data_IF_422898373530
#
_entry.id   IF_422898373530
#
_cell.length_a   1.000
_cell.length_b   1.000
_cell.length_c   1.000
_cell.angle_alpha   90.00
_cell.angle_beta   90.00
_cell.angle_gamma   90.00
#
_symmetry.space_group_name_H-M   'P 1'
#
loop_
_entity.id
_entity.type
_entity.pdbx_description
1 polymer ?
#
# COMPACT_ATOMS: atom_id res chain seq x y z
N UNK A 1 15.10 7.80 17.17
CA UNK A 1 16.57 8.67 16.37
C UNK A 1 17.51 7.82 16.86
N UNK A 2 17.91 6.46 16.41
CA UNK A 2 19.16 5.95 16.03
C UNK A 2 19.67 7.07 15.02
N UNK A 3 21.13 7.00 15.07
CA UNK A 3 21.86 7.65 14.13
C UNK A 3 21.61 6.55 12.65
N UNK A 4 21.27 7.17 11.95
CA UNK A 4 20.69 6.68 10.67
C UNK A 4 22.37 6.21 9.99
N UNK A 5 22.29 4.66 10.06
CA UNK A 5 23.87 4.32 9.37
C UNK A 5 23.14 3.98 7.63
N UNK A 6 23.87 4.28 6.62
CA UNK A 6 23.40 3.96 5.46
C UNK A 6 23.17 2.75 5.24
N UNK A 7 21.99 2.66 5.29
CA UNK A 7 21.21 1.28 5.25
C UNK A 7 21.25 0.77 3.66
N UNK A 8 21.35 1.64 2.74
CA UNK A 8 21.21 1.36 1.11
C UNK A 8 22.15 2.30 0.89
N UNK A 9 23.60 1.69 -0.12
CA UNK A 9 24.83 2.33 -0.82
C UNK A 9 25.10 1.91 -1.92
N UNK A 10 25.39 2.44 -2.45
CA UNK A 10 26.05 2.64 -3.79
C UNK A 10 27.35 2.74 -4.00
N UNK A 11 28.22 1.48 -4.32
CA UNK A 11 29.57 1.28 -3.61
C UNK A 11 30.10 1.82 -5.47
N UNK A 12 31.01 2.95 -6.10
CA UNK A 12 30.66 3.06 -6.74
C UNK A 12 32.88 2.86 -6.43
N UNK A 13 33.34 2.43 -7.30
CA UNK A 13 34.87 2.62 -7.61
C UNK A 13 35.11 2.79 -8.96
N UNK A 14 35.98 3.67 -8.97
CA UNK A 14 36.71 4.77 -10.14
C UNK A 14 37.79 3.47 -11.19
N UNK A 15 37.30 3.43 -11.97
CA UNK A 15 38.36 2.67 -13.13
C UNK A 15 40.12 3.59 -12.69
N UNK A 16 40.72 2.85 -12.30
CA UNK A 16 42.30 2.60 -12.37
C UNK A 16 42.61 3.72 -13.52
N UNK A 17 42.51 4.10 -14.34
CA UNK A 17 42.88 4.68 -16.04
C UNK A 17 42.54 5.81 -15.94
N UNK A 18 43.30 7.32 -15.90
CA UNK A 18 42.94 8.40 -16.40
C UNK A 18 42.43 8.62 -17.80
N UNK A 19 41.83 7.86 -18.70
CA UNK A 19 41.48 8.05 -19.76
C UNK A 19 39.85 7.30 -19.88
N UNK A 20 39.27 6.80 -18.64
CA UNK A 20 38.30 6.24 -18.24
C UNK A 20 37.92 7.23 -17.03
N UNK A 21 37.92 8.88 -16.79
CA UNK A 21 37.25 9.14 -16.01
C UNK A 21 35.69 8.85 -15.31
N UNK A 22 35.34 8.75 -16.31
CA UNK A 22 33.97 8.74 -15.77
C UNK A 22 33.51 7.18 -16.06
N UNK A 23 34.31 6.10 -15.64
CA UNK A 23 33.94 4.39 -15.93
C UNK A 23 34.49 4.09 -14.41
N UNK A 24 33.34 3.71 -14.07
CA UNK A 24 33.10 2.96 -12.23
C UNK A 24 33.01 1.64 -12.09
N UNK A 25 33.33 0.51 -11.65
CA UNK A 25 33.07 -0.54 -11.36
C UNK A 25 31.63 -0.35 -10.10
N UNK A 26 30.80 -1.08 -10.31
CA UNK A 26 29.36 -0.22 -9.00
C UNK A 26 28.71 -1.59 -8.50
N UNK A 27 28.83 -1.59 -7.39
CA UNK A 27 27.54 -2.80 -6.68
C UNK A 27 27.00 -1.99 -5.88
N UNK A 28 25.38 -2.57 -5.29
CA UNK A 28 24.68 -2.00 -4.40
C UNK A 28 24.57 -3.12 -3.12
N UNK A 29 24.80 -2.22 -1.92
CA UNK A 29 24.81 -3.02 -0.58
C UNK A 29 23.63 -1.81 0.18
N UNK A 30 22.97 -3.54 0.76
CA UNK A 30 22.00 -3.05 1.33
C UNK A 30 22.05 -3.88 2.57
N UNK A 31 22.23 -3.12 3.68
CA UNK A 31 22.49 -3.60 5.29
C UNK A 31 24.02 -3.96 5.34
N UNK A 32 25.50 -3.38 4.82
CA UNK A 32 26.38 -3.71 4.29
C UNK A 32 26.49 -4.84 3.71
N UNK A 33 25.96 -5.84 3.26
CA UNK A 33 25.59 -6.74 2.31
C UNK A 33 25.53 -6.69 0.72
N UNK A 34 26.37 -7.29 -0.36
CA UNK A 34 25.63 -7.08 -1.35
C UNK A 34 24.36 -7.25 -2.00
N UNK A 35 23.59 -6.76 -2.77
CA UNK A 35 22.39 -6.76 -3.14
C UNK A 35 22.55 -7.06 -4.54
N UNK A 36 23.33 -6.55 -5.32
CA UNK A 36 22.96 -5.82 -7.09
C UNK A 36 24.73 -5.44 -6.93
N UNK A 37 25.29 -6.15 -8.61
CA UNK A 37 24.09 -7.53 -9.23
C UNK A 37 24.32 -8.79 -9.10
N UNK A 38 24.74 -9.62 -7.91
CA UNK A 38 24.71 -10.57 -7.78
C UNK A 38 24.71 -10.94 -6.28
N UNK A 39 23.50 -10.80 -5.48
CA UNK A 39 23.35 -11.00 -3.86
C UNK A 39 24.14 -12.04 -3.27
N UNK A 40 25.46 -11.27 -2.27
CA UNK A 40 25.92 -12.14 -1.54
C UNK A 40 27.32 -12.05 -1.73
N UNK A 41 27.67 -11.17 -3.22
CA UNK A 41 29.29 -11.77 -3.53
C UNK A 41 29.66 -10.25 -4.25
N UNK A 42 30.59 -10.14 -2.92
CA UNK A 42 31.30 -8.90 -2.81
C UNK A 42 32.31 -8.56 -4.15
N UNK A 43 32.21 -9.83 -5.25
CA UNK A 43 33.10 -9.07 -5.90
C UNK A 43 32.77 -9.33 -7.36
N UNK A 44 31.08 -9.32 -7.18
CA UNK A 44 30.17 -9.31 -8.23
C UNK A 44 30.21 -6.90 -8.65
N UNK A 45 31.01 -7.27 -9.54
CA UNK A 45 30.99 -5.64 -9.88
C UNK A 45 30.69 -5.54 -11.01
N UNK A 46 29.95 -4.49 -11.66
CA UNK A 46 29.04 -3.79 -13.11
C UNK A 46 30.09 -2.92 -13.58
N UNK A 47 30.70 -2.75 -14.92
CA UNK A 47 31.91 -1.23 -14.98
C UNK A 47 30.52 -0.70 -15.67
N UNK A 48 30.28 0.45 -15.09
CA UNK A 48 29.14 1.06 -15.75
C UNK A 48 29.92 2.92 -16.15
N UNK A 49 29.13 3.40 -17.29
CA UNK A 49 29.54 4.65 -16.93
C UNK A 49 28.47 5.93 -16.34
N UNK A 50 29.39 6.92 -15.32
CA UNK A 50 28.29 7.28 -13.97
C UNK A 50 27.16 8.00 -14.62
N UNK A 51 27.66 8.79 -15.66
CA UNK A 51 26.83 9.70 -16.34
C UNK A 51 25.52 9.13 -16.47
N UNK A 52 25.63 7.78 -17.26
CA UNK A 52 24.26 6.90 -17.47
C UNK A 52 23.50 7.05 -16.43
N UNK A 53 24.04 6.60 -15.17
CA UNK A 53 23.35 6.53 -13.77
C UNK A 53 22.71 7.88 -13.31
N UNK A 54 23.35 8.77 -13.57
CA UNK A 54 23.54 10.47 -13.16
C UNK A 54 22.25 10.57 -14.26
N UNK A 55 22.06 10.45 -15.63
CA UNK A 55 21.19 10.67 -16.66
C UNK A 55 20.06 9.68 -15.74
N UNK A 56 19.83 8.88 -15.60
CA UNK A 56 18.66 7.33 -15.03
C UNK A 56 18.13 8.58 -13.95
N UNK A 57 18.96 8.45 -12.91
CA UNK A 57 18.60 9.60 -11.64
C UNK A 57 17.59 10.62 -11.77
N UNK A 58 18.13 11.25 -12.63
CA UNK A 58 17.82 12.99 -13.41
C UNK A 58 16.33 12.74 -13.98
N UNK A 59 15.91 11.90 -14.67
CA UNK A 59 15.11 11.62 -15.62
C UNK A 59 13.87 11.33 -15.10
N UNK A 60 14.05 9.98 -14.25
CA UNK A 60 13.60 9.54 -13.63
C UNK A 60 13.29 10.18 -11.72
N UNK A 61 13.73 11.08 -11.69
CA UNK A 61 13.50 11.49 -10.01
C UNK A 61 12.48 11.31 -9.61
N UNK A 62 11.28 12.20 -10.37
CA UNK A 62 9.99 12.17 -10.09
C UNK A 62 9.27 11.22 -9.66
N UNK A 63 9.67 10.60 -10.68
CA UNK A 63 8.63 9.02 -10.65
C UNK A 63 9.30 7.81 -9.21
N UNK A 64 10.62 7.94 -9.27
CA UNK A 64 11.05 7.29 -8.50
C UNK A 64 10.79 7.79 -6.96
N UNK A 65 10.48 9.12 -6.44
CA UNK A 65 10.35 9.88 -5.18
C UNK A 65 8.64 10.00 -4.90
N UNK A 66 8.02 10.03 -6.00
CA UNK A 66 6.66 10.86 -6.33
C UNK A 66 5.57 9.44 -6.20
N UNK A 67 5.51 8.53 -7.20
CA UNK A 67 4.81 7.58 -7.71
C UNK A 67 4.97 6.46 -6.47
N UNK A 68 3.66 5.95 -6.17
CA UNK A 68 3.88 5.41 -5.09
C UNK A 68 2.64 4.10 -5.45
N UNK A 69 2.23 4.09 -6.66
CA UNK A 69 0.81 2.82 -7.21
C UNK A 69 1.69 2.49 -8.69
N UNK A 70 1.26 1.30 -8.84
CA UNK A 70 1.35 0.84 -10.24
C UNK A 70 0.56 1.25 -11.14
N UNK A 71 1.13 0.82 -12.36
CA UNK A 71 0.78 1.70 -13.76
C UNK A 71 -0.33 1.49 -14.01
N UNK A 72 -0.80 0.07 -13.70
CA UNK A 72 -2.24 -0.40 -13.53
C UNK A 72 -3.09 -1.22 -12.59
N UNK A 73 -4.23 -1.57 -12.88
CA UNK A 73 -5.14 -2.33 -11.43
C UNK A 73 -4.56 -3.72 -11.10
N UNK A 74 -3.00 -3.83 -10.83
CA UNK A 74 -2.60 -4.40 -10.27
C UNK A 74 -2.07 -4.55 -8.82
N UNK A 75 -2.01 -5.27 -7.94
CA UNK A 75 -1.25 -5.15 -6.66
C UNK A 75 -0.31 -6.26 -6.59
N UNK A 76 0.39 -6.36 -7.40
CA UNK A 76 1.98 -7.50 -7.35
C UNK A 76 2.50 -7.44 -5.94
N UNK A 77 3.10 -8.79 -5.17
CA UNK A 77 3.66 -8.42 -3.93
C UNK A 77 4.83 -7.95 -4.18
N UNK A 78 5.04 -8.17 -5.47
CA UNK A 78 6.59 -7.91 -6.08
C UNK A 78 6.92 -6.91 -7.32
N UNK A 79 7.51 -5.85 -7.76
CA UNK A 79 7.67 -5.11 -8.54
C UNK A 79 7.70 -5.99 -10.06
N UNK A 80 8.60 -6.96 -9.66
CA UNK A 80 9.28 -7.79 -10.66
C UNK A 80 8.32 -8.93 -11.13
N UNK A 81 6.85 -9.11 -10.60
CA UNK A 81 6.04 -9.78 -10.89
C UNK A 81 4.65 -8.90 -12.22
N UNK A 82 5.10 -7.39 -12.12
CA UNK A 82 4.14 -6.91 -12.20
C UNK A 82 3.63 -7.33 -13.60
N UNK A 83 4.37 -7.39 -15.02
CA UNK A 83 4.76 -7.79 -15.87
C UNK A 83 4.21 -8.76 -16.06
N UNK A 84 4.47 -10.23 -16.16
CA UNK A 84 3.84 -11.44 -15.87
C UNK A 84 2.23 -11.37 -15.02
N UNK A 85 1.78 -10.52 -14.60
CA UNK A 85 0.57 -10.63 -14.01
C UNK A 85 0.12 -9.85 -15.22
N UNK A 86 0.52 -8.83 -15.37
CA UNK A 86 -0.70 -8.13 -16.64
C UNK A 86 -0.76 -9.41 -18.18
N UNK A 87 0.32 -9.52 -18.21
CA UNK A 87 0.42 -10.45 -19.52
C UNK A 87 -0.86 -11.53 -19.59
N UNK A 88 -1.00 -12.54 -18.03
CA UNK A 88 -1.97 -13.33 -18.02
C UNK A 88 -3.43 -12.78 -18.29
N UNK A 89 -3.55 -11.28 -17.69
CA UNK A 89 -4.92 -10.56 -18.11
C UNK A 89 -4.83 -10.41 -19.70
N UNK A 90 -4.18 -10.37 -19.89
CA UNK A 90 -4.14 -9.48 -21.49
C UNK A 90 -4.30 -10.53 -22.88
N UNK A 91 -4.53 -11.68 -22.11
CA UNK A 91 -5.11 -12.48 -22.88
C UNK A 91 -6.51 -12.32 -23.14
N UNK A 92 -7.47 -11.66 -22.10
CA UNK A 92 -8.78 -11.45 -22.29
C UNK A 92 -9.20 -9.99 -22.30
N UNK A 93 -8.27 -9.23 -23.00
CA UNK A 93 -8.42 -7.99 -22.86
C UNK A 93 -8.24 -7.26 -24.35
N UNK A 94 -9.09 -6.52 -25.02
CA UNK A 94 -9.18 -5.75 -26.44
C UNK A 94 -7.40 -5.79 -26.72
N UNK A 95 -6.99 -5.71 -27.85
CA UNK A 95 -6.11 -5.58 -28.09
C UNK A 95 -5.05 -3.98 -28.03
N UNK A 96 -6.05 -2.79 -27.83
CA UNK A 96 -5.64 -1.45 -27.62
C UNK A 96 -5.82 -1.37 -26.23
N UNK A 97 -6.29 -1.89 -25.36
CA UNK A 97 -5.77 -1.69 -23.71
C UNK A 97 -4.61 -2.38 -23.58
N UNK A 98 -4.86 -4.06 -24.03
CA UNK A 98 -3.09 -4.64 -23.65
C UNK A 98 -2.31 -3.56 -24.12
N UNK A 99 -2.10 -3.23 -25.03
CA UNK A 99 -1.05 -2.27 -25.75
C UNK A 99 -1.15 -0.89 -25.12
N UNK A 100 -2.35 -0.59 -24.58
CA UNK A 100 -1.64 0.58 -24.07
C UNK A 100 -1.13 0.52 -22.23
N UNK A 101 -1.64 -0.72 -21.53
CA UNK A 101 -0.91 -1.12 -20.76
C UNK A 101 0.32 -1.81 -20.52
N UNK A 102 0.64 -2.19 -21.68
CA UNK A 102 1.88 -2.59 -22.06
C UNK A 102 3.26 -1.17 -21.98
N UNK A 103 2.30 0.03 -22.90
CA UNK A 103 3.37 0.95 -22.90
C UNK A 103 3.64 1.61 -21.15
N UNK A 104 2.42 1.47 -20.62
CA UNK A 104 2.49 2.16 -18.99
C UNK A 104 3.36 1.25 -18.19
N UNK A 105 3.33 0.09 -18.48
CA UNK A 105 4.43 -0.73 -17.53
C UNK A 105 5.60 -0.98 -17.90
N UNK A 106 6.03 -0.88 -19.48
CA UNK A 106 7.41 -0.56 -19.74
C UNK A 106 7.88 1.06 -19.37
N UNK A 107 6.92 2.18 -19.48
CA UNK A 107 7.77 3.32 -18.98
C UNK A 107 7.60 3.35 -17.28
N UNK A 108 7.39 2.54 -16.76
CA UNK A 108 7.38 2.37 -15.58
C UNK A 108 8.32 1.33 -14.82
N UNK A 109 8.56 0.23 -15.91
CA UNK A 109 9.90 -0.54 -15.75
C UNK A 109 11.19 0.28 -16.16
N UNK A 110 11.29 1.21 -16.81
CA UNK A 110 12.10 2.29 -17.49
C UNK A 110 12.82 3.22 -16.35
N UNK A 111 11.79 3.47 -15.35
CA UNK A 111 12.17 4.15 -14.22
C UNK A 111 12.23 3.43 -13.21
N UNK A 112 11.98 2.11 -12.52
CA UNK A 112 12.27 1.50 -11.50
C UNK A 112 12.89 0.38 -11.54
N UNK A 113 13.02 -0.26 -12.54
CA UNK A 113 14.73 -0.93 -12.89
C UNK A 113 15.67 -0.85 -12.96
N UNK A 114 16.64 -0.43 -12.28
CA UNK A 114 17.72 0.45 -12.52
C UNK A 114 18.93 -0.45 -13.37
N UNK A 115 18.08 -1.86 -13.95
CA UNK A 115 18.90 -2.22 -15.30
C UNK A 115 18.93 -1.88 -16.27
N UNK A 116 17.64 -1.10 -16.38
CA UNK A 116 17.79 -0.01 -17.61
C UNK A 116 18.65 1.14 -17.49
N UNK A 117 19.31 1.50 -16.29
CA UNK A 117 19.69 2.80 -16.57
C UNK A 117 21.14 2.81 -17.38
N UNK A 118 21.77 1.24 -17.98
CA UNK A 118 23.03 1.42 -18.43
C UNK A 118 23.01 1.29 -19.75
N UNK A 119 23.46 2.04 -20.60
CA UNK A 119 23.44 2.00 -21.88
C UNK A 119 24.85 1.19 -22.69
N UNK A 120 24.04 0.09 -23.88
CA UNK A 120 24.86 -0.90 -24.22
C UNK A 120 25.20 -1.87 -23.22
N UNK A 121 24.72 -2.44 -21.90
CA UNK A 121 24.44 -3.62 -21.07
C UNK A 121 23.39 -4.05 -21.73
N UNK A 122 23.70 -5.38 -21.71
CA UNK A 122 22.28 -6.03 -21.54
C UNK A 122 22.77 -7.90 -21.16
N UNK A 123 21.43 -8.51 -20.49
CA UNK A 123 21.65 -9.22 -19.60
C UNK A 123 21.46 -8.98 -18.29
N UNK A 124 21.92 -7.93 -17.63
CA UNK A 124 21.64 -7.15 -16.13
C UNK A 124 20.80 -7.68 -15.19
N UNK A 125 21.04 -8.44 -14.21
CA UNK A 125 19.81 -8.92 -13.36
C UNK A 125 19.31 -7.50 -12.65
N UNK A 126 17.60 -7.51 -13.09
CA UNK A 126 16.92 -6.47 -12.50
C UNK A 126 17.30 -6.13 -11.14
N UNK A 127 16.96 -4.76 -10.72
CA UNK A 127 17.32 -4.10 -9.96
C UNK A 127 16.20 -3.32 -9.55
N UNK A 128 15.08 -3.44 -8.51
CA UNK A 128 13.60 -2.98 -8.63
C UNK A 128 13.84 -1.68 -7.36
N UNK A 129 13.21 -0.27 -7.82
CA UNK A 129 13.19 0.53 -6.91
C UNK A 129 11.81 1.02 -6.97
N UNK A 130 11.20 0.33 -5.59
CA UNK A 130 9.43 1.21 -5.44
C UNK A 130 9.50 2.21 -4.30
N UNK A 131 8.81 3.29 -4.33
CA UNK A 131 8.46 3.65 -3.19
C UNK A 131 6.81 3.13 -2.66
N UNK A 132 6.88 2.88 -1.31
CA UNK A 132 5.34 2.82 -0.65
C UNK A 132 5.08 3.14 0.41
N UNK A 133 4.64 4.27 0.40
CA UNK A 133 4.56 5.38 1.77
C UNK A 133 5.97 5.58 1.87
N UNK A 134 6.11 5.57 3.70
CA UNK A 134 6.99 5.94 4.24
C UNK A 134 7.82 4.60 4.41
N UNK A 135 7.80 3.81 3.25
CA UNK A 135 8.93 2.71 3.34
C UNK A 135 9.11 2.84 1.55
N UNK A 136 10.38 2.08 1.26
CA UNK A 136 11.16 1.81 -0.29
C UNK A 136 11.13 0.42 -0.55
N UNK A 137 10.68 -0.65 -1.41
CA UNK A 137 10.68 -1.43 -1.37
C UNK A 137 11.96 -1.56 -2.64
N UNK A 138 13.02 -2.40 -2.44
CA UNK A 138 14.28 -2.92 -3.03
C UNK A 138 14.20 -4.25 -3.04
N UNK A 139 14.20 -4.49 -4.91
CA UNK A 139 13.96 -6.30 -5.09
C UNK A 139 14.84 -6.25 -6.03
N UNK A 140 15.52 -7.41 -5.58
CA UNK A 140 16.50 -7.90 -6.71
C UNK A 140 16.14 -9.71 -6.74
N UNK A 141 16.41 -10.38 -7.89
CA UNK A 141 16.36 -11.53 -8.34
C UNK A 141 16.24 -12.85 -7.22
N UNK A 142 16.78 -12.72 -5.76
CA UNK A 142 17.04 -13.35 -4.93
C UNK A 142 15.93 -12.44 -3.37
N UNK A 143 15.98 -11.96 -3.40
CA UNK A 143 15.73 -11.11 -1.80
C UNK A 143 14.74 -9.54 -2.35
N UNK A 144 14.31 -9.31 -1.25
CA UNK A 144 13.37 -8.26 -1.02
C UNK A 144 13.29 -7.57 0.41
N UNK A 145 14.09 -5.97 0.00
CA UNK A 145 14.04 -5.19 0.85
C UNK A 145 13.06 -3.80 1.31
N UNK A 146 12.52 -3.78 2.60
CA UNK A 146 11.87 -2.45 2.91
C UNK A 146 12.96 -1.74 3.47
N UNK A 147 13.52 -0.57 3.34
CA UNK A 147 14.01 0.62 3.82
C UNK A 147 13.36 1.76 3.69
N UNK A 148 13.63 2.42 5.01
CA UNK A 148 12.72 3.80 5.37
C UNK A 148 12.78 4.82 4.02
N UNK A 149 11.89 5.72 3.67
CA UNK A 149 11.75 5.97 2.06
C UNK A 149 12.88 7.60 2.62
N UNK A 150 13.19 7.89 3.41
CA UNK A 150 14.29 9.17 3.58
C UNK A 150 15.76 8.60 3.26
N UNK A 151 16.19 7.25 4.31
CA UNK A 151 17.27 6.59 3.98
C UNK A 151 17.64 6.00 2.76
N UNK A 152 16.72 5.77 1.53
CA UNK A 152 17.27 5.19 0.43
C UNK A 152 17.03 6.85 -0.44
N UNK A 153 15.97 7.84 -0.53
CA UNK A 153 16.50 9.30 -0.71
C UNK A 153 17.76 10.35 -0.37
N UNK A 154 18.19 9.97 0.70
CA UNK A 154 19.53 10.53 1.15
C UNK A 154 20.63 9.14 0.24
N UNK A 155 20.62 8.35 0.26
CA UNK A 155 21.69 7.59 -0.41
C UNK A 155 21.82 8.01 -2.11
N UNK A 156 20.33 7.93 -2.80
CA UNK A 156 20.59 8.55 -4.10
C UNK A 156 20.94 9.77 -4.32
N UNK A 157 20.64 10.13 -3.46
CA UNK A 157 20.87 11.86 -3.11
C UNK A 157 22.44 11.92 -3.41
N UNK A 158 23.22 11.01 -2.19
CA UNK A 158 24.74 11.06 -2.09
C UNK A 158 25.67 10.99 -3.18
N UNK A 159 24.94 9.59 -3.83
CA UNK A 159 25.59 8.69 -5.35
C UNK A 159 25.76 9.72 -5.86
N UNK A 160 24.07 10.67 -6.48
CA UNK A 160 24.13 11.74 -7.41
C UNK A 160 25.02 12.92 -7.21
N UNK A 161 25.39 13.61 -5.75
CA UNK A 161 26.13 14.42 -5.95
C UNK A 161 27.21 13.88 -6.03
N UNK A 162 27.87 12.47 -5.33
CA UNK A 162 29.34 12.26 -5.93
C UNK A 162 29.39 12.03 -7.08
N UNK A 163 28.85 11.62 -8.38
CA UNK A 163 29.04 11.36 -9.52
C UNK A 163 28.50 13.05 -10.23
N UNK A 164 28.17 13.91 -9.79
CA UNK A 164 28.37 15.00 -10.23
C UNK A 164 29.80 15.93 -9.88
N UNK A 165 30.43 15.61 -8.76
CA UNK A 165 31.74 16.12 -8.27
C UNK A 165 32.82 15.59 -9.46
N UNK A 166 32.46 14.49 -9.17
CA UNK A 166 33.54 13.28 -10.71
C UNK A 166 33.34 13.94 -11.75
N UNK A 167 32.53 14.16 -11.92
CA UNK A 167 32.26 14.57 -14.05
C UNK A 167 32.52 15.91 -13.98
N UNK A 168 32.10 16.71 -13.16
CA UNK A 168 33.36 18.11 -12.74
C UNK A 168 34.54 18.45 -12.56
N UNK A 169 34.91 17.66 -11.89
CA UNK A 169 36.43 16.93 -11.99
C UNK A 169 36.82 16.39 -12.93
N UNK A 170 36.43 15.71 -13.99
CA UNK A 170 37.07 14.86 -15.29
C UNK A 170 36.78 16.35 -16.20
N UNK A 171 35.54 16.56 -16.35
CA UNK A 171 35.39 17.77 -17.46
C UNK A 171 34.73 18.65 -17.00
N UNK A 172 34.63 19.62 -16.11
CA UNK A 172 33.62 20.86 -15.76
C UNK A 172 32.37 21.55 -16.82
N UNK A 173 32.82 21.86 -18.17
CA UNK A 173 32.61 22.10 -19.50
C UNK A 173 31.98 21.38 -19.98
N UNK A 174 32.32 20.03 -20.11
CA UNK A 174 31.35 19.14 -21.16
C UNK A 174 30.24 18.61 -20.25
N UNK A 175 30.23 18.22 -19.37
CA UNK A 175 29.03 17.61 -18.11
C UNK A 175 28.41 19.12 -17.45
N UNK A 176 28.43 20.19 -17.31
CA UNK A 176 27.46 21.22 -17.07
C UNK A 176 26.17 20.85 -17.42
N UNK A 177 25.65 21.12 -18.25
CA UNK A 177 24.12 20.56 -18.35
C UNK A 177 23.47 19.32 -17.68
N UNK A 178 24.38 18.42 -17.37
CA UNK A 178 23.76 17.25 -16.55
C UNK A 178 24.15 17.57 -14.94
N UNK A 179 25.16 18.39 -14.67
CA UNK A 179 25.17 18.63 -13.02
C UNK A 179 24.04 19.90 -12.94
N UNK A 180 23.85 20.51 -13.58
CA UNK A 180 22.68 21.57 -13.64
C UNK A 180 21.24 20.83 -14.23
N UNK A 181 21.15 19.86 -14.92
CA UNK A 181 19.75 19.28 -14.41
C UNK A 181 19.47 18.16 -13.13
N UNK A 182 20.53 17.72 -12.61
CA UNK A 182 21.06 16.76 -11.44
C UNK A 182 20.57 18.31 -10.20
N UNK A 183 20.69 19.26 -9.71
CA UNK A 183 20.89 20.16 -9.16
C UNK A 183 19.57 20.41 -9.24
N UNK A 184 18.82 20.91 -10.80
CA UNK A 184 17.36 21.07 -10.94
C UNK A 184 16.02 20.25 -10.72
N UNK A 185 17.03 18.62 -10.40
CA UNK A 185 15.62 17.83 -10.20
C UNK A 185 14.69 17.93 -9.56
N UNK A 186 14.37 18.19 -8.79
CA UNK A 186 13.44 18.56 -7.62
C UNK A 186 12.59 19.67 -8.04
N UNK A 187 12.86 20.67 -9.21
CA UNK A 187 12.19 21.46 -9.70
C UNK A 187 10.93 20.59 -10.76
N UNK A 188 9.87 21.67 -10.26
CA UNK A 188 8.57 21.51 -11.42
C UNK A 188 7.43 22.02 -10.71
N UNK A 189 6.49 22.31 -11.69
CA UNK A 189 5.21 22.91 -11.46
C UNK A 189 4.21 22.15 -10.92
N UNK A 190 3.23 23.29 -9.85
CA UNK A 190 2.73 22.50 -8.81
C UNK A 190 1.60 21.24 -9.49
N UNK A 191 1.35 21.32 -10.43
CA UNK A 191 0.23 20.39 -11.05
C UNK A 191 1.27 19.22 -11.68
N UNK A 192 2.18 19.17 -12.07
CA UNK A 192 3.22 18.14 -12.63
C UNK A 192 3.83 17.47 -11.27
N UNK A 193 4.47 18.63 -10.12
CA UNK A 193 4.59 17.40 -8.68
C UNK A 193 2.72 16.67 -7.90
N UNK A 194 1.83 17.14 -8.37
CA UNK A 194 1.00 16.65 -7.63
C UNK A 194 0.48 15.58 -8.68
N UNK A 195 0.59 15.73 -10.28
CA UNK A 195 -0.02 14.07 -11.06
C UNK A 195 1.14 13.45 -10.17
N UNK A 196 1.96 13.23 -10.34
CA UNK A 196 3.22 12.33 -9.86
C UNK A 196 2.75 11.56 -8.43
N UNK A 197 2.90 12.61 -7.40
CA UNK A 197 2.21 12.16 -6.72
C UNK A 197 0.58 11.56 -6.22
N UNK A 198 0.01 11.82 -7.04
CA UNK A 198 -1.39 11.33 -6.82
C UNK A 198 -1.78 9.95 -8.37
N UNK A 199 -0.46 9.75 -9.12
CA UNK A 199 -0.68 8.87 -9.90
C UNK A 199 -1.74 9.58 -11.22
N UNK A 200 -1.97 10.74 -10.85
CA UNK A 200 -3.10 10.98 -12.05
C UNK A 200 -2.76 11.73 -13.45
N UNK A 201 -3.30 11.92 -13.95
CA UNK A 201 -3.30 12.63 -15.59
C UNK A 201 -2.60 14.31 -15.09
N UNK A 202 -2.27 14.67 -16.02
CA UNK A 202 -1.60 16.24 -15.59
C UNK A 202 -2.74 17.02 -15.92
N UNK A 203 -3.77 17.02 -16.71
CA UNK A 203 -4.96 17.27 -16.99
C UNK A 203 -5.91 17.68 -15.99
N UNK A 204 -5.98 16.44 -15.46
CA UNK A 204 -7.11 16.61 -14.45
C UNK A 204 -6.24 16.75 -13.21
N UNK A 205 -4.68 16.82 -12.98
CA UNK A 205 -4.47 17.42 -11.75
C UNK A 205 -4.77 19.03 -11.87
N UNK A 206 -4.16 19.67 -13.01
CA UNK A 206 -4.51 21.15 -13.50
C UNK A 206 -6.14 21.14 -13.19
N UNK A 207 -7.17 20.41 -13.54
CA UNK A 207 -8.66 20.79 -13.47
C UNK A 207 -8.94 20.94 -11.73
N UNK A 208 -8.27 19.69 -11.14
CA UNK A 208 -8.49 19.63 -9.69
C UNK A 208 -8.06 20.61 -8.72
N UNK A 209 -6.51 21.58 -9.21
CA UNK A 209 -6.34 22.33 -8.81
C UNK A 209 -6.87 23.88 -8.87
N UNK A 210 -7.63 23.73 -10.39
CA UNK A 210 -8.07 25.28 -10.60
C UNK A 210 -9.88 25.39 -9.92
N UNK A 211 -10.18 23.99 -9.60
CA UNK A 211 -11.45 24.04 -8.84
C UNK A 211 -11.42 24.47 -7.60
N UNK A 212 -9.93 24.14 -6.46
CA UNK A 212 -10.14 24.11 -5.28
C UNK A 212 -10.62 22.68 -4.89
N UNK A 213 -10.28 21.69 -5.66
CA UNK A 213 -10.58 20.38 -4.86
C UNK A 213 -9.39 19.73 -4.51
N UNK A 214 -8.06 19.95 -4.70
CA UNK A 214 -6.84 19.98 -3.99
C UNK A 214 -5.94 21.04 -4.00
N UNK A 215 -5.30 21.41 -3.32
CA UNK A 215 -4.37 22.39 -2.86
C UNK A 215 -2.84 22.26 -3.69
N UNK A 216 -2.68 23.25 -4.36
CA UNK A 216 -0.73 23.04 -4.77
C UNK A 216 0.40 22.41 -3.64
N UNK A 217 0.99 21.52 -4.38
CA UNK A 217 2.35 21.23 -3.58
C UNK A 217 3.15 22.24 -3.58
N UNK A 218 3.39 23.08 -2.14
CA UNK A 218 4.37 23.98 -2.14
C UNK A 218 5.82 23.67 -2.53
N UNK A 219 6.44 22.45 -3.20
CA UNK A 219 7.98 22.03 -3.30
C UNK A 219 7.39 20.89 -3.64
N UNK A 220 8.72 20.09 -4.28
CA UNK A 220 8.92 19.12 -4.11
C UNK A 220 8.94 17.85 -3.05
N UNK A 221 9.45 18.55 -1.66
CA UNK A 221 9.34 17.70 -0.33
C UNK A 221 8.02 17.61 -0.18
N UNK A 222 7.20 18.89 -0.36
CA UNK A 222 5.67 18.83 0.03
C UNK A 222 5.18 17.88 -0.76
N UNK A 223 5.10 17.51 -2.12
CA UNK A 223 5.00 16.18 -2.91
C UNK A 223 5.24 15.33 -2.48
N UNK A 224 6.37 14.90 -2.18
CA UNK A 224 6.84 13.75 -1.38
C UNK A 224 6.37 13.84 0.11
N UNK A 225 5.88 13.96 0.59
CA UNK A 225 5.12 13.85 1.99
C UNK A 225 4.05 13.77 1.39
N UNK A 226 3.67 12.45 2.94
CA UNK A 226 2.32 11.85 2.32
C UNK A 226 1.32 12.64 3.89
N UNK A 227 1.40 13.92 3.83
CA UNK A 227 0.81 14.63 4.68
C UNK A 227 -0.69 15.43 4.35
N UNK A 228 -0.85 14.94 3.51
CA UNK A 228 -1.95 15.43 2.91
C UNK A 228 -3.05 14.30 2.39
N UNK A 229 -4.15 14.06 3.24
CA UNK A 229 -5.33 13.32 3.45
C UNK A 229 -6.22 13.41 1.84
N UNK A 230 -6.17 14.59 1.23
CA UNK A 230 -6.81 14.87 0.09
C UNK A 230 -5.83 14.54 -0.93
N UNK A 231 -4.62 14.87 -1.08
CA UNK A 231 -3.59 14.01 -2.17
C UNK A 231 -3.83 12.38 -2.26
N UNK A 232 -3.44 11.81 -0.90
CA UNK A 232 -3.44 10.20 -0.89
C UNK A 232 -5.29 9.96 -1.19
N UNK A 233 -6.23 10.48 -0.86
CA UNK A 233 -7.24 10.11 -1.22
C UNK A 233 -7.43 10.17 -3.17
N UNK A 234 -7.37 11.06 -3.81
CA UNK A 234 -6.78 11.49 -4.74
C UNK A 234 -5.67 10.07 -5.74
N UNK A 235 -5.06 9.62 -4.99
CA UNK A 235 -3.53 8.82 -5.43
C UNK A 235 -4.90 7.47 -5.49
N UNK A 236 -5.03 7.20 -4.24
CA UNK A 236 -5.85 6.01 -4.03
C UNK A 236 -7.23 5.98 -5.27
N UNK A 237 -7.74 6.61 -5.53
CA UNK A 237 -8.72 6.77 -6.36
C UNK A 237 -8.20 6.97 -7.89
N UNK A 238 -6.75 6.75 -8.16
CA UNK A 238 -6.28 7.43 -9.57
C UNK A 238 -6.64 6.11 -10.60
N UNK A 239 -7.05 5.27 -10.44
CA UNK A 239 -7.66 4.37 -11.29
C UNK A 239 -8.89 4.27 -11.78
N UNK A 240 -9.82 5.14 -11.12
CA UNK A 240 -11.26 5.62 -11.66
C UNK A 240 -11.39 6.95 -12.58
N UNK A 241 -12.51 6.95 -13.22
CA UNK A 241 -12.91 8.10 -14.09
C UNK A 241 -12.75 9.25 -12.84
N UNK A 242 -12.45 10.32 -13.94
CA UNK A 242 -12.15 12.06 -13.01
C UNK A 242 -13.59 12.14 -12.23
N UNK A 243 -14.31 12.23 -12.28
CA UNK A 243 -16.37 12.14 -11.90
C UNK A 243 -15.76 11.68 -10.19
N UNK A 244 -15.46 10.19 -10.42
CA UNK A 244 -15.48 9.18 -9.36
C UNK A 244 -14.33 9.83 -8.26
N UNK A 245 -13.32 10.34 -8.85
CA UNK A 245 -12.11 10.27 -8.02
C UNK A 245 -12.37 11.67 -7.34
N UNK A 246 -12.83 12.93 -8.33
CA UNK A 246 -14.04 14.43 -7.93
C UNK A 246 -14.83 13.66 -5.95
N UNK A 247 -15.37 13.05 -6.73
CA UNK A 247 -16.82 12.40 -5.51
C UNK A 247 -16.00 12.02 -4.35
N UNK A 248 -15.05 10.86 -4.60
CA UNK A 248 -14.22 10.70 -3.31
C UNK A 248 -12.83 11.18 -2.41
N UNK A 249 -12.52 12.42 -3.09
CA UNK A 249 -11.75 13.78 -2.65
C UNK A 249 -13.01 14.59 -1.87
N UNK A 250 -14.11 14.80 -2.32
CA UNK A 250 -15.58 15.26 -1.88
C UNK A 250 -16.16 14.76 -0.62
N UNK A 251 -15.79 13.55 -0.83
CA UNK A 251 -16.38 12.42 1.14
C UNK A 251 -15.38 12.79 1.68
N UNK A 252 -14.12 13.00 1.49
CA UNK A 252 -12.71 13.29 2.52
C UNK A 252 -12.80 14.05 2.89
N UNK A 253 -13.06 15.47 2.20
CA UNK A 253 -13.32 16.84 2.49
C UNK A 253 -14.57 17.06 4.17
N UNK A 254 -15.12 15.86 3.81
CA UNK A 254 -16.17 16.22 4.45
C UNK A 254 -16.01 16.03 6.29
N UNK A 255 -14.84 15.65 6.52
CA UNK A 255 -14.33 14.96 8.18
C UNK A 255 -13.30 16.15 8.14
N UNK A 256 -13.74 16.98 8.96
CA UNK A 256 -13.02 17.96 9.34
C UNK A 256 -12.02 17.48 10.34
N UNK A 257 -11.06 17.82 10.45
CA UNK A 257 -9.72 17.69 11.31
C UNK A 257 -10.59 17.94 13.22
N UNK A 258 -10.37 16.89 13.69
CA UNK A 258 -10.59 16.79 15.21
C UNK A 258 -9.87 15.94 16.18
N UNK A 259 -9.79 16.27 17.21
CA UNK A 259 -8.96 15.04 18.36
C UNK A 259 -9.55 13.96 18.88
N UNK A 260 -9.14 13.09 18.50
CA UNK A 260 -9.25 11.50 19.01
C UNK A 260 -8.57 10.96 19.69
N UNK A 261 -8.55 11.15 21.03
CA UNK A 261 -7.62 10.78 21.92
C UNK A 261 -7.20 9.57 22.31
N UNK A 262 -8.81 9.18 22.12
CA UNK A 262 -8.57 7.72 23.05
C UNK A 262 -8.65 6.64 21.67
N UNK A 263 -8.53 6.99 20.33
CA UNK A 263 -8.34 6.08 19.70
C UNK A 263 -6.93 6.70 19.02
N UNK A 264 -6.16 7.89 19.26
CA UNK A 264 -4.97 7.94 19.11
C UNK A 264 -3.66 6.93 20.67
N UNK A 265 -4.16 7.19 21.77
CA UNK A 265 -3.31 6.43 22.43
C UNK A 265 -4.16 4.57 22.02
N UNK A 266 -5.00 4.11 21.51
CA UNK A 266 -5.14 2.97 21.20
C UNK A 266 -4.38 2.17 20.10
N UNK A 267 -4.24 3.14 18.93
CA UNK A 267 -3.58 3.27 17.77
C UNK A 267 -2.32 2.82 17.84
N UNK A 268 -1.49 3.62 18.92
CA UNK A 268 0.20 3.96 19.47
C UNK A 268 0.24 2.20 20.39
N UNK A 269 -0.19 2.02 21.06
CA UNK A 269 -0.67 0.44 21.41
C UNK A 269 -0.40 0.05 20.57
N UNK A 270 -1.62 -0.38 19.75
CA UNK A 270 -1.95 -1.47 19.20
C UNK A 270 -0.20 -1.76 18.12
N UNK A 271 -0.30 -0.45 17.44
CA UNK A 271 1.51 -0.47 16.91
C UNK A 271 2.10 -1.23 17.28
N UNK A 272 2.45 -0.66 18.34
CA UNK A 272 3.34 -0.89 19.69
C UNK A 272 4.07 -2.12 19.45
N UNK A 273 2.63 -2.51 20.09
CA UNK A 273 2.81 -4.29 20.26
C UNK A 273 2.80 -4.72 18.95
N UNK A 274 2.28 -4.99 17.85
CA UNK A 274 2.58 -5.63 16.83
C UNK A 274 4.21 -5.14 15.80
N UNK A 275 4.74 -4.04 16.32
CA UNK A 275 6.09 -3.31 15.70
C UNK A 275 7.12 -4.60 16.94
N UNK A 276 6.80 -4.50 18.25
CA UNK A 276 7.49 -5.48 19.02
C UNK A 276 7.22 -7.10 18.76
N UNK A 277 5.93 -7.24 18.94
CA UNK A 277 5.76 -8.95 19.23
C UNK A 277 5.77 -9.42 17.70
N UNK A 278 5.41 -9.08 16.89
CA UNK A 278 5.51 -9.63 15.61
C UNK A 278 6.38 -8.59 14.33
N UNK A 279 7.26 -8.40 14.53
CA UNK A 279 7.75 -7.64 13.33
C UNK A 279 7.78 -8.68 11.90
N UNK A 280 8.46 -9.93 11.96
CA UNK A 280 8.52 -10.83 10.67
C UNK A 280 6.95 -11.29 10.18
N UNK A 281 6.16 -11.01 11.30
CA UNK A 281 4.42 -12.44 11.08
C UNK A 281 4.11 -11.73 9.74
N UNK A 282 3.13 -12.52 9.02
CA UNK A 282 2.73 -11.96 7.73
C UNK A 282 1.41 -11.14 8.32
N UNK A 283 1.27 -10.34 7.25
CA UNK A 283 0.00 -9.26 7.29
C UNK A 283 -1.13 -9.59 8.30
N UNK A 284 -1.56 -10.72 7.73
CA UNK A 284 -2.94 -11.63 8.14
C UNK A 284 -2.59 -11.74 9.52
N UNK A 285 -1.61 -12.36 10.17
CA UNK A 285 -1.21 -12.33 11.45
C UNK A 285 -1.11 -11.73 12.36
N UNK A 286 -0.34 -10.40 11.81
CA UNK A 286 -0.58 -9.13 12.50
C UNK A 286 -1.87 -8.55 12.84
N UNK A 287 -2.60 -9.07 11.78
CA UNK A 287 -4.11 -8.29 11.89
C UNK A 287 -4.91 -8.85 12.87
N UNK A 288 -5.01 -10.76 12.52
CA UNK A 288 -5.61 -11.52 13.87
C UNK A 288 -4.73 -10.96 15.48
N UNK A 289 -3.32 -11.11 15.20
CA UNK A 289 -3.01 -10.01 16.40
C UNK A 289 -3.62 -8.96 17.21
N UNK A 290 -3.51 -7.75 16.27
CA UNK A 290 -3.78 -6.38 16.68
C UNK A 290 -5.20 -6.32 17.00
N UNK A 291 -6.41 -7.44 16.03
CA UNK A 291 -7.47 -7.34 16.98
C UNK A 291 -7.95 -8.44 18.22
N UNK A 292 -7.10 -9.10 18.44
CA UNK A 292 -7.24 -9.68 19.79
C UNK A 292 -6.84 -8.92 21.19
N UNK A 293 -5.90 -8.08 20.60
CA UNK A 293 -5.38 -7.02 21.43
C UNK A 293 -6.26 -6.17 21.59
N UNK A 294 -6.56 -5.18 20.84
CA UNK A 294 -7.88 -4.11 20.96
C UNK A 294 -8.99 -4.42 21.07
N UNK A 295 -9.64 -6.09 21.48
CA UNK A 295 -10.55 -6.38 22.46
C UNK A 295 -10.41 -6.69 23.57
N UNK A 296 -8.97 -7.37 24.34
CA UNK A 296 -8.17 -7.27 25.22
C UNK A 296 -8.62 -5.67 26.15
N UNK A 297 -8.32 -4.87 25.36
CA UNK A 297 -7.40 -2.82 25.42
C UNK A 297 -8.75 -2.37 26.17
N UNK A 298 -10.20 -2.87 25.29
CA UNK A 298 -11.81 -2.61 25.29
C UNK A 298 -12.34 -3.48 26.50
N UNK A 299 -11.65 -4.55 26.94
CA UNK A 299 -12.13 -5.64 27.88
C UNK A 299 -13.64 -6.16 27.32
N UNK A 300 -13.61 -6.25 25.84
CA UNK A 300 -14.53 -7.27 25.37
C UNK A 300 -14.00 -8.30 25.07
N UNK A 301 -15.02 -9.59 26.24
CA UNK A 301 -14.77 -11.06 25.87
C UNK A 301 -14.88 -11.62 24.89
N UNK A 302 -14.41 -12.66 24.27
CA UNK A 302 -14.32 -13.37 23.06
C UNK A 302 -16.06 -14.33 22.81
N UNK A 303 -16.71 -14.44 23.77
CA UNK A 303 -17.91 -14.89 23.62
C UNK A 303 -19.15 -13.61 23.20
N UNK A 304 -18.61 -12.50 23.15
CA UNK A 304 -19.94 -11.42 23.09
C UNK A 304 -19.50 -10.55 21.36
N UNK A 305 -20.69 -10.55 20.66
CA UNK A 305 -20.58 -9.77 19.70
C UNK A 305 -20.08 -8.58 19.83
N UNK A 306 -19.19 -7.84 18.96
CA UNK A 306 -18.34 -6.16 19.00
C UNK A 306 -19.99 -5.41 18.54
N UNK A 307 -20.22 -4.60 19.17
CA UNK A 307 -20.73 -3.00 19.01
C UNK A 307 -19.70 -2.28 18.34
N UNK A 308 -19.77 -2.63 17.03
CA UNK A 308 -18.23 -1.72 16.34
C UNK A 308 -19.04 -0.16 15.97
N UNK A 309 -20.24 -0.17 15.82
CA UNK A 309 -20.61 1.52 16.04
C UNK A 309 -20.06 2.46 16.86
N UNK A 310 -20.75 1.64 18.26
CA UNK A 310 -20.77 2.29 19.26
C UNK A 310 -19.58 2.65 20.11
N UNK A 311 -18.59 1.48 19.67
CA UNK A 311 -17.40 1.72 19.96
C UNK A 311 -16.41 2.74 19.52
N UNK A 312 -16.51 2.91 17.65
CA UNK A 312 -16.07 3.38 16.94
C UNK A 312 -16.04 5.28 17.32
N UNK A 313 -17.58 5.19 17.63
CA UNK A 313 -17.99 6.77 18.56
C UNK A 313 -17.18 6.96 19.71
N UNK A 314 -16.87 6.04 20.86
CA UNK A 314 -16.30 6.02 21.30
C UNK A 314 -15.03 6.37 21.65
N UNK A 315 -14.16 6.13 20.52
CA UNK A 315 -13.34 6.10 20.32
C UNK A 315 -12.78 8.21 19.58
N UNK A 316 -13.94 7.92 19.27
CA UNK A 316 -13.71 9.89 18.88
C UNK A 316 -14.09 9.76 17.28
N UNK A 317 -14.27 8.46 16.74
CA UNK A 317 -14.59 8.08 15.35
C UNK A 317 -15.40 8.83 14.79
N UNK A 318 -15.44 9.84 13.74
CA UNK A 318 -16.85 10.38 12.65
C UNK A 318 -16.73 9.59 12.45
N UNK A 319 -18.34 9.13 12.51
CA UNK A 319 -19.01 8.23 11.00
C UNK A 319 -20.56 9.06 10.44
N UNK A 320 -19.92 8.90 8.99
CA UNK A 320 -20.71 9.26 7.97
C UNK A 320 -21.61 7.61 7.30
N UNK A 321 -22.68 8.29 6.70
CA UNK A 321 -23.15 7.39 5.61
C UNK A 321 -23.89 8.08 4.79
N UNK A 322 -23.68 7.85 3.27
CA UNK A 322 -24.86 8.62 2.27
C UNK A 322 -24.82 7.44 1.41
N UNK A 323 -25.67 7.65 0.26
CA UNK A 323 -25.34 6.95 -1.27
C UNK A 323 -23.67 7.55 -1.83
N UNK A 324 -22.84 6.90 -2.68
CA UNK A 324 -21.73 7.58 -3.47
C UNK A 324 -21.38 6.84 -4.44
N UNK A 325 -21.13 7.12 -5.63
CA UNK A 325 -20.47 6.89 -7.04
C UNK A 325 -18.75 6.51 -6.64
N UNK A 326 -17.96 5.71 -6.93
CA UNK A 326 -19.19 4.12 -7.42
C UNK A 326 -19.84 3.38 -7.11
N UNK A 327 -20.75 2.46 -6.75
CA UNK A 327 -21.41 1.55 -5.82
C UNK A 327 -20.52 0.30 -5.22
N UNK A 328 -19.34 0.33 -6.53
CA UNK A 328 -18.22 -0.95 -5.68
C UNK A 328 -17.64 0.24 -4.77
N UNK A 329 -17.78 1.29 -4.24
CA UNK A 329 -17.54 1.83 -3.12
C UNK A 329 -17.86 1.10 -1.47
N UNK A 330 -17.33 0.45 -1.05
CA UNK A 330 -18.18 -0.23 0.72
C UNK A 330 -17.67 1.01 1.65
N UNK A 331 -16.69 1.35 1.63
CA UNK A 331 -16.16 2.34 2.68
C UNK A 331 -15.14 3.19 2.25
N UNK A 332 -14.56 4.37 2.87
CA UNK A 332 -13.70 4.84 3.41
C UNK A 332 -13.09 5.63 4.73
N UNK A 333 -11.74 5.35 4.93
CA UNK A 333 -11.38 5.76 6.50
C UNK A 333 -10.10 6.81 5.70
N UNK A 334 -10.29 7.96 6.60
CA UNK A 334 -9.66 9.12 6.41
C UNK A 334 -9.24 9.34 7.99
N UNK A 335 -8.18 9.98 7.98
CA UNK A 335 -7.37 9.60 9.04
C UNK A 335 -5.60 11.26 8.46
N UNK A 336 -6.13 12.23 9.11
CA UNK A 336 -4.49 12.86 9.38
C UNK A 336 -4.77 14.32 9.89
N UNK A 337 -3.75 15.19 9.78
CA UNK A 337 -3.32 16.54 10.56
C UNK A 337 -4.58 17.22 10.44
N UNK A 338 -5.56 17.52 9.11
CA UNK A 338 -6.34 18.29 8.63
C UNK A 338 -8.02 18.03 8.31
N UNK A 339 -8.07 16.62 8.42
CA UNK A 339 -9.15 15.44 8.24
C UNK A 339 -9.00 14.56 9.46
N UNK A 340 -10.40 13.70 9.82
CA UNK A 340 -10.58 13.03 10.25
C UNK A 340 -10.29 12.73 11.80
N UNK A 341 -10.38 12.24 12.66
CA UNK A 341 -10.17 10.46 11.56
C UNK A 341 -12.10 10.19 11.92
N UNK A 342 -12.25 9.77 10.44
CA UNK A 342 -13.26 9.39 10.29
C UNK A 342 -13.62 8.29 9.76
N UNK A 343 -14.69 7.45 9.61
CA UNK A 343 -15.23 6.42 8.32
C UNK A 343 -16.27 6.67 7.71
N UNK A 344 -16.47 6.66 6.25
CA UNK A 344 -17.66 6.88 5.37
C UNK A 344 -18.20 5.01 5.00
N UNK A 345 -19.42 5.06 5.00
CA UNK A 345 -20.02 4.14 4.53
C UNK A 345 -20.56 4.30 3.60
N UNK A 346 -20.62 4.02 2.20
CA UNK A 346 -21.55 3.90 0.73
C UNK A 346 -22.56 3.09 0.89
N UNK A 347 -24.25 3.89 0.90
CA UNK A 347 -25.45 3.42 1.23
C UNK A 347 -25.49 2.87 -0.66
N UNK A 348 -24.72 3.02 -1.43
CA UNK A 348 -25.08 2.76 -2.70
C UNK A 348 -24.58 0.86 -2.77
N UNK A 349 -23.39 0.76 -1.71
CA UNK A 349 -22.84 -0.53 -2.25
C UNK A 349 -23.69 -1.26 -1.43
N UNK A 350 -24.15 -2.47 -2.53
CA UNK A 350 -25.03 -3.81 -1.96
C UNK A 350 -24.39 -4.32 -0.92
N UNK A 351 -23.14 -4.28 -0.52
CA UNK A 351 -22.11 -4.81 0.72
C UNK A 351 -22.60 -4.04 1.97
N UNK A 352 -22.85 -3.06 1.73
CA UNK A 352 -23.12 -2.02 2.99
C UNK A 352 -24.68 -2.15 3.05
N UNK A 353 -25.80 -2.33 2.22
CA UNK A 353 -27.56 -2.06 2.37
C UNK A 353 -27.30 -3.35 1.60
N UNK A 354 -27.95 -4.75 2.10
CA UNK A 354 -28.57 -5.40 1.39
C UNK A 354 -29.88 -4.85 0.70
N UNK A 355 -31.12 -5.51 -0.16
CA UNK A 355 -31.66 -4.88 -1.45
C UNK A 355 -32.99 -4.55 -0.09
N UNK A 356 -32.91 -5.28 1.00
CA UNK A 356 -34.05 -5.10 1.91
C UNK A 356 -33.84 -4.42 3.64
N UNK A 357 -32.86 -3.67 3.23
CA UNK A 357 -31.80 -3.32 4.42
C UNK A 357 -32.20 -1.68 4.18
N UNK A 358 -32.71 -0.89 5.77
CA UNK A 358 -32.57 0.44 5.55
C UNK A 358 -31.64 0.87 6.96
N UNK A 359 -30.96 0.47 8.09
CA UNK A 359 -30.38 0.69 8.78
C UNK A 359 -29.31 0.11 8.65
N UNK A 360 -28.10 1.28 8.68
CA UNK A 360 -26.45 0.71 8.19
C UNK A 360 -26.12 0.12 9.58
N UNK A 361 -26.04 0.51 10.49
CA UNK A 361 -25.56 -0.13 11.89
C UNK A 361 -26.22 -1.43 12.12
N UNK A 362 -27.56 -1.54 11.76
CA UNK A 362 -28.07 -3.32 12.20
C UNK A 362 -26.82 -3.81 10.45
N UNK A 363 -26.58 -3.72 9.68
CA UNK A 363 -26.66 -4.00 8.44
C UNK A 363 -25.10 -5.09 8.59
N UNK A 364 -24.62 -6.09 8.13
CA UNK A 364 -23.63 -7.00 8.75
C UNK A 364 -23.04 -7.08 8.31
N UNK A 365 -22.86 -6.44 6.48
CA UNK A 365 -21.89 -6.29 5.97
C UNK A 365 -21.33 -4.73 6.44
N UNK A 366 -22.11 -3.54 6.95
CA UNK A 366 -21.50 -2.68 7.44
C UNK A 366 -20.99 -2.34 8.54
N UNK A 367 -21.05 -3.36 9.50
CA UNK A 367 -20.45 -3.81 10.29
C UNK A 367 -19.05 -4.79 9.93
N UNK A 368 -19.14 -5.30 9.16
CA UNK A 368 -17.67 -5.96 8.35
C UNK A 368 -16.35 -4.84 7.75
N UNK A 369 -17.02 -3.81 7.13
CA UNK A 369 -16.76 -2.49 6.30
C UNK A 369 -16.52 -2.08 7.99
N UNK A 370 -16.86 -1.23 8.52
CA UNK A 370 -16.79 -0.46 9.55
C UNK A 370 -15.29 -0.96 10.24
N UNK A 371 -14.86 -2.39 10.95
CA UNK A 371 -14.21 -3.50 11.26
C UNK A 371 -12.94 -3.27 10.56
N UNK A 372 -13.28 -3.40 9.11
CA UNK A 372 -11.71 -3.26 8.84
C UNK A 372 -11.63 -1.95 8.01
N UNK A 373 -12.25 -0.77 8.39
CA UNK A 373 -11.89 0.68 8.40
C UNK A 373 -11.12 1.11 9.42
N UNK A 374 -11.62 0.85 10.87
CA UNK A 374 -11.06 0.81 11.94
C UNK A 374 -9.91 0.28 12.46
N UNK A 375 -9.28 -1.06 11.19
CA UNK A 375 -8.04 -1.72 11.31
C UNK A 375 -7.16 -0.51 10.39
N UNK A 376 -7.96 -0.43 9.66
CA UNK A 376 -6.86 1.13 8.77
C UNK A 376 -6.28 2.40 9.78
N UNK A 377 -7.18 3.26 10.27
CA UNK A 377 -7.29 4.23 11.19
C UNK A 377 -6.20 3.87 12.44
N UNK A 378 -6.24 1.96 13.18
CA UNK A 378 -5.26 2.05 14.46
C UNK A 378 -3.72 1.62 13.58
N UNK A 379 -3.97 0.71 12.75
CA UNK A 379 -2.63 0.24 11.86
C UNK A 379 -2.16 1.25 11.35
N UNK A 380 -2.78 2.17 10.73
CA UNK A 380 -1.96 2.82 9.36
C UNK A 380 -2.11 4.49 9.72
N UNK A 381 -2.18 4.73 10.90
CA UNK A 381 -2.31 5.71 11.88
C UNK A 381 -2.65 6.67 11.24
N UNK A 382 -2.31 8.13 11.44
CA UNK A 382 -1.72 9.60 11.14
C UNK A 382 -1.73 9.41 9.39
N UNK A 383 -1.88 8.70 8.85
CA UNK A 383 -1.90 8.35 7.33
C UNK A 383 -2.30 7.25 6.96
N UNK A 384 -3.63 7.06 7.70
CA UNK A 384 -4.88 6.05 6.83
C UNK A 384 -5.33 6.82 6.41
N UNK A 385 -5.69 6.01 5.37
CA UNK A 385 -6.58 6.35 4.07
C UNK A 385 -6.82 5.13 3.24
N UNK A 386 -7.98 4.63 3.61
CA UNK A 386 -8.67 3.20 2.97
C UNK A 386 -9.78 3.54 2.44
N UNK A 387 -9.83 2.69 1.21
CA UNK A 387 -11.08 2.74 0.34
C UNK A 387 -11.54 1.44 0.10
N UNK A 388 -12.52 0.66 0.86
CA UNK A 388 -12.55 -0.54 0.02
C UNK A 388 -12.99 -0.79 -1.31
N UNK A 389 -12.30 -1.55 -1.65
CA UNK A 389 -12.65 -2.27 -3.19
C UNK A 389 -12.78 -1.54 -4.58
N UNK A 390 -12.64 -0.09 -4.42
CA UNK A 390 -12.83 1.10 -5.45
C UNK A 390 -11.26 0.72 -5.95
N UNK A 391 -10.44 0.55 -4.81
CA UNK A 391 -9.29 1.10 -4.61
C UNK A 391 -8.02 -0.06 -6.24
N UNK A 392 -9.12 -0.79 -6.70
CA UNK A 392 -8.05 -1.53 -7.96
C UNK A 392 -6.92 -1.85 -7.87
N UNK A 393 -6.60 -2.54 -6.77
CA UNK A 393 -5.01 -2.51 -6.45
C UNK A 393 -4.28 -1.27 -6.05
N UNK A 394 -4.83 -0.59 -6.06
CA UNK A 394 -3.59 0.86 -5.41
C UNK A 394 -3.07 1.27 -3.91
N UNK A 395 -3.80 0.47 -3.08
CA UNK A 395 -3.63 -0.13 -1.58
C UNK A 395 -2.30 -1.21 -1.53
N UNK A 396 -1.48 -1.86 -0.63
CA UNK A 396 -0.04 -2.54 -0.89
C UNK A 396 -1.26 -3.82 -0.23
N UNK A 397 -1.05 -4.91 -0.56
CA UNK A 397 -1.62 -6.31 -0.99
C UNK A 397 -1.55 -6.85 0.67
N UNK A 398 -0.51 -6.35 1.32
CA UNK A 398 0.02 -6.48 2.90
C UNK A 398 -0.89 -5.48 3.69
N UNK A 399 -1.67 -4.36 3.21
CA UNK A 399 -2.04 -3.82 4.48
C UNK A 399 -3.73 -4.00 4.03
N UNK A 400 -4.23 -4.30 2.83
CA UNK A 400 -5.59 -5.37 2.99
C UNK A 400 -5.73 -6.25 3.56
N UNK A 401 -4.91 -7.11 3.22
CA UNK A 401 -4.56 -8.65 4.34
C UNK A 401 -4.72 -8.54 5.65
N UNK A 402 -4.24 -7.52 5.93
CA UNK A 402 -4.42 -7.10 7.74
C UNK A 402 -5.46 -6.55 7.58
N UNK A 403 -6.13 -5.65 7.30
CA UNK A 403 -7.41 -5.58 7.61
C UNK A 403 -8.62 -6.27 7.54
N UNK A 404 -8.97 -6.97 6.46
CA UNK A 404 -9.43 -8.30 6.58
C UNK A 404 -9.32 -9.14 7.91
N UNK A 405 -8.16 -9.24 7.53
CA UNK A 405 -8.03 -10.50 9.03
C UNK A 405 -8.09 -10.11 10.13
N UNK A 406 -8.15 -8.83 10.57
CA UNK A 406 -8.29 -7.73 11.79
C UNK A 406 -9.57 -8.21 11.68
N UNK A 407 -10.92 -7.56 10.69
CA UNK A 407 -11.79 -7.52 11.12
C UNK A 407 -12.96 -9.10 10.89
N UNK A 408 -12.28 -9.63 10.22
CA UNK A 408 -12.99 -11.16 10.71
C UNK A 408 -12.26 -11.55 12.42
N UNK A 409 -11.24 -11.84 13.23
CA UNK A 409 -10.57 -11.76 14.06
C UNK A 409 -11.24 -10.81 15.34
N UNK A 410 -11.37 -9.76 15.15
CA UNK A 410 -12.24 -8.66 15.89
C UNK A 410 -13.53 -9.04 15.76
N UNK A 411 -14.22 -9.25 15.00
CA UNK A 411 -15.57 -9.66 14.67
C UNK A 411 -15.92 -11.29 15.65
N UNK A 412 -15.09 -11.83 15.05
CA UNK A 412 -15.77 -13.25 15.37
C UNK A 412 -14.26 -13.92 15.59
N UNK A 413 -13.89 -14.08 16.90
CA UNK A 413 -12.48 -14.82 17.26
C UNK A 413 -12.47 -16.22 16.78
N UNK A 414 -11.29 -16.41 16.06
CA UNK A 414 -11.03 -18.23 15.99
C UNK A 414 -11.39 -19.03 16.62
N UNK A 415 -10.77 -18.73 18.38
CA UNK A 415 -11.23 -19.63 18.72
C UNK A 415 -12.39 -20.22 19.07
N UNK A 416 -12.79 -19.23 19.10
CA UNK A 416 -14.55 -19.14 19.40
C UNK A 416 -15.52 -19.93 18.37
N UNK A 417 -14.91 -19.64 16.78
CA UNK A 417 -15.71 -20.28 15.93
C UNK A 417 -15.12 -21.68 15.99
N UNK A 418 -14.14 -22.09 16.16
CA UNK A 418 -13.46 -23.69 17.07
C UNK A 418 -14.34 -24.60 17.60
N UNK A 419 -14.56 -23.40 19.00
CA UNK A 419 -15.64 -23.97 20.05
C UNK A 419 -16.51 -24.22 19.28
N UNK A 420 -17.68 -23.48 18.49
CA UNK A 420 -18.70 -23.98 18.02
C UNK A 420 -18.86 -24.95 16.86
N UNK A 421 -17.95 -24.87 16.10
CA UNK A 421 -17.72 -26.17 15.53
C UNK A 421 -17.07 -27.73 16.29
N UNK A 422 -16.75 -27.40 17.45
CA UNK A 422 -16.57 -28.57 18.46
C UNK A 422 -17.75 -28.99 19.58
N UNK A 423 -18.72 -28.15 19.43
CA UNK A 423 -19.94 -28.26 20.47
C UNK A 423 -21.06 -28.86 19.40
N UNK A 424 -20.36 -28.76 17.90
CA UNK A 424 -21.82 -29.54 16.82
C UNK A 424 -20.90 -30.84 16.60
N UNK A 425 -19.90 -31.12 17.50
CA UNK A 425 -19.37 -32.37 16.65
C UNK A 425 -18.47 -32.38 15.38
N UNK A 426 -17.30 -31.49 15.58
CA UNK A 426 -16.87 -31.06 13.97
C UNK A 426 -17.67 -31.64 12.66
N UNK A 427 -18.95 -30.98 11.96
CA UNK A 427 -19.34 -31.56 11.42
C UNK A 427 -18.24 -31.04 9.95
N UNK A 428 -18.26 -32.00 8.87
CA UNK A 428 -17.78 -31.94 7.87
C UNK A 428 -18.87 -31.61 6.90
N UNK A 429 -19.79 -32.13 6.34
CA UNK A 429 -20.82 -32.09 5.72
C UNK A 429 -21.49 -30.85 5.54
N UNK A 430 -22.19 -30.46 4.34
CA UNK A 430 -23.01 -29.16 4.10
C UNK A 430 -23.84 -28.79 5.53
N UNK A 431 -24.68 -29.71 5.34
CA UNK A 431 -25.51 -28.91 6.42
C UNK A 431 -24.95 -28.85 7.80
N UNK A 432 -24.23 -30.25 8.39
CA UNK A 432 -23.73 -29.46 9.52
C UNK A 432 -22.79 -28.38 9.63
N UNK A 433 -21.80 -27.71 8.81
CA UNK A 433 -21.37 -26.91 8.55
C UNK A 433 -22.60 -25.40 8.36
N UNK A 434 -23.42 -25.49 7.68
CA UNK A 434 -24.37 -23.99 7.05
C UNK A 434 -25.02 -23.84 8.65
N UNK A 435 -25.25 -25.58 9.82
CA UNK A 435 -25.87 -24.87 11.24
C UNK A 435 -25.33 -24.25 11.94
N UNK A 436 -23.55 -24.46 11.82
CA UNK A 436 -22.14 -23.65 12.78
C UNK A 436 -22.39 -22.64 12.21
N UNK A 437 -22.27 -22.24 11.03
CA UNK A 437 -22.37 -20.69 10.20
C UNK A 437 -23.61 -20.05 10.54
N UNK A 438 -24.60 -20.29 10.88
CA UNK A 438 -25.82 -19.97 10.80
C UNK A 438 -25.88 -18.97 12.37
N UNK A 439 -25.42 -20.28 13.26
CA UNK A 439 -25.22 -20.12 15.07
C UNK A 439 -24.45 -18.74 14.86
N UNK A 440 -23.18 -18.83 14.25
CA UNK A 440 -22.17 -17.43 14.33
C UNK A 440 -23.36 -16.42 13.57
N UNK A 441 -23.24 -16.67 12.66
CA UNK A 441 -24.00 -15.29 12.04
C UNK A 441 -25.19 -14.43 13.36
N UNK A 442 -25.94 -15.51 13.74
CA UNK A 442 -26.86 -14.88 14.72
C UNK A 442 -26.16 -14.53 16.16
N UNK A 443 -25.28 -14.87 16.17
CA UNK A 443 -24.67 -14.74 17.75
C UNK A 443 -23.81 -13.28 17.24
N UNK A 444 -22.78 -13.86 16.54
CA UNK A 444 -21.84 -12.28 16.27
C UNK A 444 -22.33 -11.27 15.50
N UNK A 445 -23.36 -11.40 14.56
CA UNK A 445 -23.75 -10.46 13.51
C UNK A 445 -22.63 -10.12 12.53
N UNK A 446 -22.16 -11.14 12.03
CA UNK A 446 -21.50 -10.96 10.89
C UNK A 446 -22.04 -11.79 9.57
N UNK A 447 -21.42 -11.27 8.27
CA UNK A 447 -21.94 -11.88 7.28
C UNK A 447 -21.89 -13.21 7.10
N UNK A 448 -22.13 -13.88 6.25
CA UNK A 448 -22.05 -15.66 6.25
C UNK A 448 -20.65 -15.88 5.59
N UNK A 449 -20.06 -15.01 4.61
CA UNK A 449 -18.79 -15.44 4.48
C UNK A 449 -18.03 -15.07 5.58
N UNK A 450 -17.70 -14.17 6.60
CA UNK A 450 -16.97 -13.85 7.78
C UNK A 450 -17.07 -15.23 8.64
N UNK A 451 -18.30 -15.37 9.04
CA UNK A 451 -18.58 -16.73 9.67
C UNK A 451 -18.13 -17.87 8.96
N UNK A 452 -18.03 -18.33 7.77
CA UNK A 452 -17.82 -19.27 7.26
C UNK A 452 -16.34 -19.80 6.90
N UNK A 453 -15.51 -18.33 6.67
CA UNK A 453 -13.88 -18.06 6.96
C UNK A 453 -13.03 -18.48 8.23
N UNK A 454 -14.36 -18.38 9.28
CA UNK A 454 -13.34 -18.50 10.65
C UNK A 454 -13.52 -19.71 11.09
N UNK A 455 -14.73 -20.32 10.80
CA UNK A 455 -15.03 -22.03 11.13
C UNK A 455 -13.72 -22.58 9.98
N UNK A 456 -13.31 -22.54 8.55
CA UNK A 456 -12.11 -22.62 8.03
C UNK A 456 -11.10 -22.55 9.30
N UNK A 457 -10.68 -21.45 9.18
CA UNK A 457 -9.89 -21.23 10.09
C UNK A 457 -9.39 -21.80 11.59
N UNK A 458 -10.43 -22.16 12.19
CA UNK A 458 -10.33 -22.96 13.29
C UNK A 458 -10.41 -24.56 12.59
N UNK A 459 -10.77 -24.82 11.73
CA UNK A 459 -10.31 -26.31 11.57
C UNK A 459 -9.66 -26.64 10.67
N UNK A 460 -8.65 -25.17 9.73
CA UNK A 460 -7.41 -25.65 9.47
C UNK A 460 -6.27 -25.87 11.05
N UNK A 461 -6.60 -25.11 11.91
CA UNK A 461 -5.46 -25.53 13.07
C UNK A 461 -5.89 -27.14 13.58
N UNK A 462 -6.71 -27.22 13.05
CA UNK A 462 -6.37 -28.98 13.55
C UNK A 462 -6.48 -30.04 12.12
N UNK A 463 -6.26 -29.33 11.34
CA UNK A 463 -5.91 -30.32 10.21
C UNK A 463 -6.55 -30.94 9.32
N UNK A 464 -7.99 -29.66 9.22
CA UNK A 464 -8.87 -30.60 8.32
C UNK A 464 -9.14 -29.83 7.64
N UNK A 465 -9.41 -29.54 6.17
CA UNK A 465 -9.40 -29.02 5.15
C UNK A 465 -11.26 -29.11 4.77
N UNK A 466 -11.92 -27.83 5.03
CA UNK A 466 -13.26 -27.37 5.18
C UNK A 466 -13.27 -26.79 3.84
N UNK A 467 -12.57 -26.45 3.06
CA UNK A 467 -12.74 -25.53 1.87
C UNK A 467 -13.64 -25.57 0.94
N UNK A 468 -14.10 -26.70 0.05
CA UNK A 468 -14.86 -27.46 -0.56
C UNK A 468 -16.19 -27.39 0.16
N UNK A 469 -16.54 -27.77 0.77
CA UNK A 469 -17.90 -27.98 1.19
C UNK A 469 -18.33 -26.55 2.11
N UNK A 470 -17.44 -25.77 2.57
CA UNK A 470 -17.56 -24.76 3.19
C UNK A 470 -17.83 -23.27 1.85
N UNK A 471 -17.27 -23.72 0.51
CA UNK A 471 -17.68 -22.97 -0.63
C UNK A 471 -19.08 -23.22 -0.88
N UNK A 472 -19.62 -24.37 -0.84
CA UNK A 472 -20.96 -24.87 -1.16
C UNK A 472 -21.94 -24.53 0.31
N UNK A 473 -21.81 -23.64 1.52
CA UNK A 473 -22.39 -23.09 2.02
C UNK A 473 -22.05 -21.74 2.48
N UNK A 474 -21.23 -20.88 1.44
CA UNK A 474 -20.81 -19.79 1.58
C UNK A 474 -20.64 -19.37 0.36
N UNK A 475 -20.87 -19.30 -0.79
CA UNK A 475 -20.27 -19.33 -2.27
C UNK A 475 -19.62 -17.55 -2.20
N UNK A 476 -18.49 -17.44 -3.08
CA UNK A 476 -17.78 -16.23 -2.86
C UNK A 476 -17.57 -15.77 -1.73
N UNK A 477 -17.10 -16.35 -0.78
CA UNK A 477 -16.59 -15.94 0.19
C UNK A 477 -14.78 -15.39 0.26
#
# INVERSE_FOLDING_TARGET
MSAGGDRLKFELRPHSSERRSTTCALMILIDGEPAWPVPGETEALVEIQIDDLLAHLTDFWKPLMLRQVYPIDAAPSRPSTLRSIAEAEWEHMQPEAAAAEDEAITRFEEAHDLSHAFAGLYGLPPFWMMRSGEDYILESSRALWRLPFDDVRASLNATGDWICARLHEADAERWQDAIAAWQERDAGDAAGLLAWSTGLDRDLATSLLKEGALEPPQNFNDAANDNDELRIAARMAGALPADQIREIIGLARQFAGHEAEALKALAADAQAMIAERFPHAKPFEQGEAAARFVRERLSITADRAVKVFEMATSLGIELRHNPAEPPSLDGLAIWGPRHGPGVFLNEASGRILGRDDRDVEASLGARVTMAHELCHLLLDGEHALSAIEVLKARMPAGVEQRAKSFAGEFLVPTDIAAEFWHRAKRPVDRAGLDAVVRELIEIYEVTRSVAAWKVEHAARRHAVDLSATLDSVAPHR
#
